data_IF_552001067193
#
_entry.id   IF_552001067193
#
_cell.length_a   1.000
_cell.length_b   1.000
_cell.length_c   1.000
_cell.angle_alpha   90.00
_cell.angle_beta   90.00
_cell.angle_gamma   90.00
#
_symmetry.space_group_name_H-M   'P 1'
#
loop_
_entity.id
_entity.type
_entity.pdbx_description
1 polymer ?
#
# COMPACT_ATOMS: atom_id res chain seq x y z
N UNK A 1 56.76 -9.02 52.59
CA UNK A 1 56.83 -8.62 51.32
C UNK A 1 54.97 -9.09 50.57
N UNK A 2 54.20 -8.26 50.53
CA UNK A 2 52.72 -8.32 49.47
C UNK A 2 52.44 -7.03 49.24
N UNK A 3 53.05 -6.60 47.73
CA UNK A 3 52.66 -5.30 46.82
C UNK A 3 50.84 -5.53 46.58
N UNK A 4 50.12 -4.48 46.75
CA UNK A 4 49.18 -4.58 46.15
C UNK A 4 49.02 -4.43 45.05
N UNK A 5 47.20 -4.16 44.31
CA UNK A 5 47.24 -4.38 42.46
C UNK A 5 47.54 -2.71 42.29
N UNK A 6 47.74 -2.53 40.84
CA UNK A 6 47.17 -1.56 40.35
C UNK A 6 45.49 -1.66 39.28
N UNK A 7 44.81 -1.58 39.44
CA UNK A 7 44.27 0.05 39.46
C UNK A 7 43.79 -0.62 37.73
N UNK A 8 42.14 -0.19 37.34
CA UNK A 8 41.95 -0.16 36.60
C UNK A 8 42.07 0.45 35.52
N UNK A 9 41.34 0.39 34.25
CA UNK A 9 41.60 1.25 33.05
C UNK A 9 40.48 0.56 32.38
N UNK A 10 39.10 1.36 32.98
CA UNK A 10 37.79 1.65 32.43
C UNK A 10 38.21 3.00 31.20
N UNK A 11 38.62 2.68 30.10
CA UNK A 11 38.94 3.53 28.90
C UNK A 11 37.46 4.34 28.84
N UNK A 12 37.61 5.82 29.12
CA UNK A 12 36.37 6.57 29.12
C UNK A 12 36.09 6.60 27.62
N UNK A 13 34.93 6.08 26.57
CA UNK A 13 34.64 6.28 25.34
C UNK A 13 33.58 7.54 25.55
N UNK A 14 33.99 8.89 25.69
CA UNK A 14 33.26 9.84 25.62
C UNK A 14 34.37 10.76 24.96
N UNK A 15 34.12 11.04 23.94
CA UNK A 15 34.17 12.35 23.35
C UNK A 15 34.40 12.08 21.77
N UNK A 16 33.64 13.09 20.92
CA UNK A 16 33.70 13.75 19.24
C UNK A 16 32.48 13.24 18.99
N UNK A 17 31.60 13.68 18.87
CA UNK A 17 29.97 13.42 18.33
C UNK A 17 30.23 14.76 17.43
N UNK A 18 30.77 14.43 16.39
CA UNK A 18 30.34 15.46 15.27
C UNK A 18 29.18 15.33 14.69
N UNK A 19 28.31 16.50 14.89
CA UNK A 19 26.39 15.60 14.19
C UNK A 19 26.53 16.41 12.75
N UNK A 20 27.62 16.42 12.47
CA UNK A 20 27.55 16.87 10.46
C UNK A 20 27.50 15.22 9.78
N UNK A 21 28.38 14.34 10.18
CA UNK A 21 28.29 13.20 9.66
C UNK A 21 27.26 12.04 9.84
N UNK A 22 25.98 12.59 10.57
CA UNK A 22 24.67 11.67 10.70
C UNK A 22 23.78 12.24 10.12
N UNK A 23 23.97 13.38 9.32
CA UNK A 23 22.79 13.97 9.03
C UNK A 23 22.36 13.32 7.90
N UNK A 24 23.51 12.76 6.92
CA UNK A 24 23.14 12.08 5.46
C UNK A 24 22.77 10.48 5.94
N UNK A 25 22.92 10.04 6.79
CA UNK A 25 22.59 9.13 7.11
C UNK A 25 21.18 8.96 7.68
N UNK A 26 20.68 10.26 8.67
CA UNK A 26 18.85 9.88 8.75
C UNK A 26 18.05 10.77 7.62
N UNK A 27 18.75 11.38 6.86
CA UNK A 27 18.26 11.51 5.44
C UNK A 27 17.80 10.62 4.49
N UNK A 28 18.69 9.64 4.54
CA UNK A 28 19.16 8.19 3.77
C UNK A 28 17.98 7.70 4.37
N UNK A 29 17.55 6.91 5.97
CA UNK A 29 16.69 6.61 6.40
C UNK A 29 15.32 7.30 6.61
N UNK A 30 14.82 8.77 6.41
CA UNK A 30 13.75 9.19 6.26
C UNK A 30 13.42 9.17 4.81
N UNK A 31 14.48 8.47 3.76
CA UNK A 31 13.40 8.55 2.43
C UNK A 31 12.77 7.40 2.07
N UNK A 32 13.14 6.57 3.37
CA UNK A 32 12.41 4.64 3.29
C UNK A 32 11.32 5.49 4.10
N UNK A 33 10.42 5.68 4.96
CA UNK A 33 8.92 6.55 5.46
C UNK A 33 8.23 7.04 4.50
N UNK A 34 8.77 7.63 3.43
CA UNK A 34 8.16 8.34 2.19
C UNK A 34 7.08 7.57 1.72
N UNK A 35 7.15 5.73 1.62
CA UNK A 35 6.66 4.57 0.76
C UNK A 35 4.87 4.76 1.22
N UNK A 36 4.47 4.96 2.13
CA UNK A 36 3.04 4.92 2.29
C UNK A 36 2.52 5.55 1.38
N UNK A 37 2.07 7.20 1.92
CA UNK A 37 1.23 7.63 0.83
C UNK A 37 1.52 8.15 -0.85
N UNK A 38 2.89 7.81 -1.04
CA UNK A 38 2.60 7.40 -2.57
C UNK A 38 1.98 6.74 -3.06
N UNK A 39 2.04 4.99 -2.11
CA UNK A 39 1.87 3.98 -2.98
C UNK A 39 0.37 3.68 -2.54
N UNK A 40 -0.13 4.44 -1.23
CA UNK A 40 -1.37 4.51 -1.13
C UNK A 40 -2.06 4.94 -2.46
N UNK A 41 -1.95 6.08 -2.94
CA UNK A 41 -2.03 7.27 -3.90
C UNK A 41 -2.34 6.53 -5.17
N UNK A 42 -1.17 5.72 -5.72
CA UNK A 42 -1.12 4.73 -6.39
C UNK A 42 -2.06 3.61 -6.69
N UNK A 43 -2.15 2.97 -5.73
CA UNK A 43 -2.91 1.63 -5.60
C UNK A 43 -4.51 2.09 -5.25
N UNK A 44 -5.08 3.62 -4.88
CA UNK A 44 -6.62 3.87 -5.31
C UNK A 44 -6.28 3.89 -7.00
N UNK A 45 -5.21 5.01 -7.71
CA UNK A 45 -5.58 5.08 -9.27
C UNK A 45 -5.86 3.60 -9.81
N UNK A 46 -5.20 2.96 -9.31
CA UNK A 46 -5.00 1.81 -10.33
C UNK A 46 -6.70 0.87 -9.93
N UNK A 47 -6.86 1.07 -8.79
CA UNK A 47 -8.33 0.50 -7.97
C UNK A 47 -9.30 1.54 -8.99
N UNK A 48 -9.29 2.58 -9.24
CA UNK A 48 -10.34 3.46 -9.48
C UNK A 48 -10.18 2.64 -11.03
N UNK A 49 -9.18 2.78 -11.71
CA UNK A 49 -9.11 2.55 -13.57
C UNK A 49 -9.68 1.14 -13.67
N UNK A 50 -9.60 0.45 -12.91
CA UNK A 50 -10.13 -1.16 -12.77
C UNK A 50 -11.39 -1.15 -12.56
N UNK A 51 -12.24 -0.63 -11.59
CA UNK A 51 -13.34 -0.32 -11.71
C UNK A 51 -14.15 0.07 -12.55
N UNK A 52 -13.77 1.52 -13.21
CA UNK A 52 -14.70 2.00 -14.26
C UNK A 52 -14.03 1.21 -15.34
N UNK A 53 -13.30 0.62 -15.77
CA UNK A 53 -13.01 -0.71 -16.59
C UNK A 53 -14.29 -1.58 -16.61
N UNK A 54 -14.64 -2.29 -15.10
CA UNK A 54 -15.50 -2.98 -14.93
C UNK A 54 -17.17 -2.44 -15.20
N UNK A 55 -17.20 -1.65 -14.71
CA UNK A 55 -18.33 -0.38 -15.13
C UNK A 55 -18.96 -0.50 -16.54
N UNK A 56 -18.11 0.17 -16.96
CA UNK A 56 -17.99 0.00 -18.95
C UNK A 56 -18.24 -1.69 -19.62
N UNK A 57 -17.69 -2.40 -19.10
CA UNK A 57 -18.02 -3.57 -19.48
C UNK A 57 -19.58 -4.38 -18.99
N UNK A 58 -20.10 -3.34 -18.37
CA UNK A 58 -21.58 -3.91 -17.66
C UNK A 58 -21.56 -4.66 -16.55
N UNK A 59 -20.66 -4.54 -15.71
CA UNK A 59 -20.33 -6.03 -14.25
C UNK A 59 -21.20 -5.48 -13.40
N UNK A 60 -22.29 -4.31 -13.79
CA UNK A 60 -23.15 -3.79 -12.41
C UNK A 60 -24.67 -5.25 -12.63
N UNK A 61 -24.95 -5.14 -13.79
CA UNK A 61 -26.12 -6.53 -14.07
C UNK A 61 -24.86 -7.92 -14.54
N UNK A 62 -24.23 -8.08 -15.26
CA UNK A 62 -23.18 -9.55 -15.50
C UNK A 62 -22.78 -9.90 -14.38
N UNK A 63 -22.31 -9.36 -12.92
CA UNK A 63 -21.67 -9.37 -12.12
C UNK A 63 -21.43 -8.54 -10.84
N UNK A 64 -23.12 -8.79 -10.42
CA UNK A 64 -22.97 -7.51 -9.48
C UNK A 64 -22.71 -7.89 -7.79
N UNK A 65 -22.14 -8.94 -7.77
CA UNK A 65 -21.83 -9.10 -6.12
C UNK A 65 -19.87 -8.62 -6.43
N UNK A 66 -19.37 -8.92 -7.27
CA UNK A 66 -17.40 -8.61 -7.65
C UNK A 66 -17.88 -7.25 -7.88
N UNK A 67 -18.60 -6.48 -9.03
CA UNK A 67 -18.92 -4.81 -8.64
C UNK A 67 -19.55 -4.34 -7.47
N UNK A 68 -20.34 -4.64 -6.98
CA UNK A 68 -20.69 -4.07 -5.25
C UNK A 68 -19.69 -3.59 -4.61
N UNK A 69 -18.82 -5.73 -4.61
CA UNK A 69 -17.74 -5.36 -3.42
C UNK A 69 -16.83 -4.61 -3.51
N UNK A 70 -16.64 -4.32 -5.23
CA UNK A 70 -15.35 -3.67 -5.52
C UNK A 70 -15.92 -1.87 -4.90
N UNK A 71 -17.22 -1.50 -5.41
CA UNK A 71 -16.70 -0.38 -4.96
C UNK A 71 -16.98 -0.17 -3.57
N UNK A 72 -17.23 -1.08 -2.52
CA UNK A 72 -17.63 -0.61 -1.26
C UNK A 72 -16.15 -0.65 -0.75
N UNK A 73 -15.06 -1.23 -1.63
CA UNK A 73 -13.23 -1.64 -0.89
C UNK A 73 -12.63 0.00 -1.39
N UNK A 74 -13.47 0.02 -2.54
CA UNK A 74 -12.58 1.56 -3.28
C UNK A 74 -13.51 2.53 -2.33
N UNK A 75 -14.86 2.72 -2.31
CA UNK A 75 -14.84 3.65 -1.15
C UNK A 75 -14.49 3.73 0.42
N UNK A 76 -14.19 2.42 0.91
CA UNK A 76 -13.66 2.30 2.27
C UNK A 76 -11.89 2.39 2.39
N UNK A 77 -11.05 2.42 1.01
CA UNK A 77 -9.83 2.71 0.50
C UNK A 77 -9.82 4.29 1.07
N UNK A 78 -10.49 5.20 0.26
CA UNK A 78 -10.50 6.18 -0.05
C UNK A 78 -10.75 6.58 1.51
N UNK A 79 -11.54 6.39 2.09
CA UNK A 79 -11.61 6.54 3.92
C UNK A 79 -10.41 6.54 4.47
N UNK A 80 -9.80 5.37 4.40
CA UNK A 80 -8.61 5.26 4.97
C UNK A 80 -7.54 5.98 4.61
N UNK A 81 -7.40 6.41 3.28
CA UNK A 81 -6.24 7.82 2.87
C UNK A 81 -6.93 8.52 3.67
N UNK A 82 -8.11 9.40 3.65
CA UNK A 82 -8.20 10.28 4.35
C UNK A 82 -7.96 10.54 5.76
N UNK A 83 -8.17 9.28 6.33
CA UNK A 83 -7.85 9.21 7.93
C UNK A 83 -5.49 9.03 7.77
N UNK A 84 -5.29 9.06 6.74
CA UNK A 84 -3.85 8.86 6.85
C UNK A 84 -3.55 7.43 7.12
N UNK A 85 -4.51 6.50 6.78
CA UNK A 85 -4.43 4.78 6.73
C UNK A 85 -3.77 4.28 5.96
N UNK A 86 -2.67 5.04 5.32
CA UNK A 86 -2.14 4.35 3.89
C UNK A 86 -1.99 2.88 3.62
N UNK A 87 -1.18 2.53 4.61
CA UNK A 87 -1.30 1.00 4.27
C UNK A 87 -2.87 -0.06 4.57
N UNK A 88 -3.44 0.43 4.87
CA UNK A 88 -4.99 -0.24 4.97
C UNK A 88 -5.68 0.03 3.77
N UNK A 89 -5.68 1.77 3.61
CA UNK A 89 -5.92 2.21 2.21
C UNK A 89 -4.99 1.71 0.80
N UNK A 90 -4.14 1.05 0.85
CA UNK A 90 -3.66 0.11 -0.05
C UNK A 90 -4.28 -1.21 -0.48
N UNK A 91 -3.92 -1.80 0.69
CA UNK A 91 -4.84 -3.40 1.22
C UNK A 91 -6.19 -3.46 0.75
N UNK A 92 -6.97 -2.60 1.18
CA UNK A 92 -8.53 -2.04 0.44
C UNK A 92 -8.34 -1.51 -1.02
N UNK A 93 -7.76 -1.06 -1.30
CA UNK A 93 -7.03 -0.82 -2.83
C UNK A 93 -6.83 -2.33 -3.83
N UNK A 94 -6.47 -2.74 -3.12
CA UNK A 94 -5.60 -3.72 -4.14
C UNK A 94 -7.22 -4.92 -3.71
N UNK A 95 -7.79 -5.26 -3.30
CA UNK A 95 -9.14 -5.66 -2.62
C UNK A 95 -10.17 -5.65 -4.03
N UNK A 96 -10.45 -3.96 -4.24
CA UNK A 96 -11.41 -3.69 -5.08
C UNK A 96 -10.80 -3.81 -6.25
N UNK A 97 -8.66 -3.32 -6.32
CA UNK A 97 -8.90 -3.67 -8.11
C UNK A 97 -8.89 -5.29 -8.56
N UNK A 98 -8.88 -5.95 -7.50
CA UNK A 98 -9.09 -7.52 -8.00
C UNK A 98 -10.36 -8.20 -8.11
N UNK A 99 -11.38 -7.62 -7.31
CA UNK A 99 -12.53 -7.85 -7.37
C UNK A 99 -13.11 -7.12 -8.90
N UNK A 100 -12.74 -6.10 -9.31
CA UNK A 100 -12.83 -5.65 -10.35
C UNK A 100 -12.48 -6.03 -11.57
N UNK A 101 -11.50 -6.38 -11.53
CA UNK A 101 -11.17 -7.33 -12.77
C UNK A 101 -11.75 -8.62 -13.07
N UNK A 102 -12.56 -9.00 -11.10
CA UNK A 102 -12.84 -10.44 -11.56
C UNK A 102 -14.13 -9.92 -12.11
N UNK A 103 -15.10 -8.96 -11.75
CA UNK A 103 -16.09 -8.32 -12.30
C UNK A 103 -16.08 -8.55 -13.90
N UNK A 104 -15.02 -7.32 -14.46
CA UNK A 104 -14.68 -7.23 -15.57
C UNK A 104 -14.91 -8.63 -16.97
N UNK A 105 -14.22 -9.28 -15.95
CA UNK A 105 -13.86 -10.98 -16.75
C UNK A 105 -15.29 -11.48 -16.67
N UNK A 106 -16.14 -11.70 -15.68
CA UNK A 106 -17.11 -12.18 -15.86
C UNK A 106 -18.65 -11.34 -16.84
N UNK A 107 -18.11 -10.20 -16.75
CA UNK A 107 -19.24 -9.55 -17.31
C UNK A 107 -18.78 -9.60 -19.41
N UNK A 108 -17.34 -9.69 -19.48
CA UNK A 108 -16.89 -10.03 -20.88
C UNK A 108 -17.40 -12.04 -21.28
N UNK A 109 -17.58 -12.47 -20.32
CA UNK A 109 -17.57 -14.42 -20.76
C UNK A 109 -19.32 -14.25 -20.88
N UNK A 110 -20.21 -13.23 -20.28
CA UNK A 110 -21.44 -12.87 -20.13
C UNK A 110 -21.97 -12.39 -21.84
N UNK A 111 -21.07 -11.18 -21.89
CA UNK A 111 -21.39 -11.22 -23.52
C UNK A 111 -21.30 -11.96 -24.52
N UNK A 112 -20.01 -12.67 -24.29
CA UNK A 112 -19.56 -13.93 -25.50
C UNK A 112 -20.53 -14.90 -25.53
N UNK A 113 -20.95 -15.76 -24.14
CA UNK A 113 -22.10 -16.51 -24.52
C UNK A 113 -23.61 -16.04 -25.02
N UNK A 114 -23.80 -14.91 -25.08
CA UNK A 114 -25.11 -14.14 -25.25
C UNK A 114 -24.75 -13.87 -26.70
N UNK A 115 -24.09 -13.53 -27.39
CA UNK A 115 -23.30 -14.16 -28.91
C UNK A 115 -23.51 -15.01 -29.25
N UNK A 116 -22.63 -16.14 -28.72
CA UNK A 116 -22.82 -17.28 -29.30
C UNK A 116 -24.18 -18.10 -28.88
N UNK A 117 -25.43 -17.33 -28.66
CA UNK A 117 -26.79 -17.70 -28.59
C UNK A 117 -27.43 -17.37 -29.77
N UNK A 118 -27.24 -16.46 -30.25
CA UNK A 118 -27.70 -16.34 -31.40
C UNK A 118 -27.71 -16.56 -33.03
#
# INVERSE_FOLDING_TARGET
>A
MTRLPPAGSVGRLHERSSPVRLLPAVLALAGLCACGPVQSTASLIDADVAFEAARAAGAATSAPYEFTSAEAYLHKAREAAGRAQYEASADFAARARDLAREAREKAAAATNKAEASL
#
